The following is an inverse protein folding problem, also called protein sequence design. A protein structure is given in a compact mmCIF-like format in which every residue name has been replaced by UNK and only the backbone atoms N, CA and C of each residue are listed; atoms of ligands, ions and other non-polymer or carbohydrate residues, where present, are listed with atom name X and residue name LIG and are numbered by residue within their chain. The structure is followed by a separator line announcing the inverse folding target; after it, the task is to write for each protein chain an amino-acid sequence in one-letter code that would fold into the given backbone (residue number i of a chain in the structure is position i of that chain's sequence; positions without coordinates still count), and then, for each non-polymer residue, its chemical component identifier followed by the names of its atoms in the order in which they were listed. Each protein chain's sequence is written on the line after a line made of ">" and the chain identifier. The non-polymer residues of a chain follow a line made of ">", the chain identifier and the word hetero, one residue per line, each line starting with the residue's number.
data_IF_947635492921
#
_entry.id   IF_947635492921
#
_cell.length_a   1.000
_cell.length_b   1.000
_cell.length_c   1.000
_cell.angle_alpha   90.00
_cell.angle_beta   90.00
_cell.angle_gamma   90.00
#
_symmetry.space_group_name_H-M   'P 1'
#
loop_
_entity.id
_entity.type
_entity.pdbx_description
1 polymer ?
#
# COMPACT_ATOMS: atom_id res chain seq x y z
N UNK A 1 -17.59 -17.12 22.68
CA UNK A 1 -18.51 -17.55 23.73
C UNK A 1 -18.94 -18.37 22.49
N UNK A 2 -18.06 -19.44 21.47
CA UNK A 2 -18.33 -20.79 21.22
C UNK A 2 -18.85 -21.74 22.29
N UNK A 3 -20.07 -21.94 22.55
CA UNK A 3 -21.01 -22.98 23.21
C UNK A 3 -20.43 -24.35 22.55
N UNK A 4 -19.03 -24.64 22.85
CA UNK A 4 -18.83 -26.42 22.39
C UNK A 4 -19.82 -27.19 22.99
N UNK A 5 -20.88 -27.41 22.62
CA UNK A 5 -21.43 -28.31 23.26
C UNK A 5 -20.86 -29.93 23.38
N UNK A 6 -20.44 -30.56 24.59
CA UNK A 6 -19.86 -31.53 25.32
C UNK A 6 -20.74 -32.73 24.62
N UNK A 7 -20.71 -33.25 23.72
CA UNK A 7 -21.27 -34.36 22.97
C UNK A 7 -20.81 -35.56 24.05
N UNK A 8 -21.91 -35.66 24.85
CA UNK A 8 -21.86 -36.91 25.81
C UNK A 8 -22.07 -38.25 24.86
N UNK A 9 -20.88 -38.87 25.58
CA UNK A 9 -20.58 -39.75 24.62
C UNK A 9 -21.46 -40.76 25.07
N UNK A 10 -22.56 -41.57 24.19
CA UNK A 10 -23.52 -42.58 23.98
C UNK A 10 -22.64 -43.81 24.34
N UNK A 11 -23.01 -44.43 25.52
CA UNK A 11 -22.63 -45.71 26.45
C UNK A 11 -21.36 -45.66 26.95
N UNK A 12 -21.41 -44.52 27.80
CA UNK A 12 -20.21 -44.38 29.11
C UNK A 12 -20.95 -44.45 29.93
N UNK A 13 -21.30 -45.71 30.66
CA UNK A 13 -22.08 -46.04 32.01
C UNK A 13 -23.57 -46.63 31.77
N UNK A 14 -23.59 -48.25 32.49
CA UNK A 14 -24.45 -48.81 32.66
C UNK A 14 -25.98 -48.25 33.18
N UNK A 15 -25.58 -46.99 33.64
CA UNK A 15 -27.11 -46.21 34.44
C UNK A 15 -27.58 -44.81 33.90
N UNK A 16 -27.29 -44.69 32.64
CA UNK A 16 -27.11 -43.45 31.81
C UNK A 16 -27.81 -43.71 30.51
N UNK A 17 -27.96 -45.08 30.24
CA UNK A 17 -28.76 -44.55 28.60
C UNK A 17 -30.64 -44.50 28.67
N UNK A 18 -30.94 -43.52 28.30
CA UNK A 18 -32.09 -42.65 28.26
C UNK A 18 -32.76 -43.77 27.21
N UNK A 19 -34.22 -43.71 28.02
CA UNK A 19 -35.24 -44.84 26.56
C UNK A 19 -35.04 -44.26 25.60
N UNK A 20 -34.10 -45.86 24.86
CA UNK A 20 -35.23 -45.80 23.16
C UNK A 20 -36.39 -45.80 23.05
N UNK A 21 -36.82 -44.39 21.52
CA UNK A 21 -37.53 -44.35 21.16
C UNK A 21 -37.92 -45.70 20.56
N UNK A 22 -39.67 -45.63 20.22
CA UNK A 22 -40.52 -46.82 20.20
C UNK A 22 -41.35 -46.44 19.11
N UNK A 23 -40.79 -46.67 17.49
CA UNK A 23 -41.18 -46.00 16.54
C UNK A 23 -43.15 -46.96 16.27
N UNK A 24 -44.05 -46.15 16.06
CA UNK A 24 -44.97 -46.49 15.35
C UNK A 24 -45.03 -47.25 14.21
N UNK A 25 -45.42 -48.39 13.98
CA UNK A 25 -45.39 -48.64 12.46
C UNK A 25 -45.78 -48.13 11.01
N UNK A 26 -46.71 -46.93 11.42
CA UNK A 26 -46.84 -45.88 10.38
C UNK A 26 -45.51 -44.99 10.29
N UNK A 27 -44.76 -44.97 11.54
CA UNK A 27 -43.47 -44.26 11.32
C UNK A 27 -42.64 -45.03 10.51
N UNK A 28 -42.30 -46.16 10.42
CA UNK A 28 -41.37 -46.98 9.90
C UNK A 28 -41.91 -46.63 8.51
N UNK A 29 -43.12 -46.93 8.20
CA UNK A 29 -43.79 -47.08 6.52
C UNK A 29 -43.09 -45.74 6.25
N UNK A 30 -43.17 -44.43 7.02
CA UNK A 30 -42.90 -43.29 6.43
C UNK A 30 -41.84 -43.08 6.21
N UNK A 31 -40.63 -43.64 7.15
CA UNK A 31 -39.51 -43.86 6.80
C UNK A 31 -38.60 -44.50 5.31
N UNK A 32 -39.34 -45.51 5.37
CA UNK A 32 -39.41 -46.34 4.37
C UNK A 32 -39.55 -45.82 3.02
N UNK A 33 -40.56 -45.22 2.85
CA UNK A 33 -41.08 -44.58 1.47
C UNK A 33 -40.38 -43.55 1.09
N UNK A 34 -39.44 -42.58 2.60
CA UNK A 34 -38.56 -41.39 2.22
C UNK A 34 -37.48 -41.73 2.02
N UNK A 35 -36.54 -43.19 2.42
CA UNK A 35 -35.63 -43.74 1.65
C UNK A 35 -35.83 -44.46 0.26
N UNK A 36 -37.13 -44.72 -0.09
CA UNK A 36 -37.07 -44.94 -1.69
C UNK A 36 -37.15 -43.63 -2.32
N UNK A 37 -37.44 -42.39 -2.32
CA UNK A 37 -37.65 -41.43 -3.01
C UNK A 37 -36.18 -40.99 -2.75
N UNK A 38 -35.71 -40.61 -1.83
CA UNK A 38 -34.33 -40.23 -1.41
C UNK A 38 -33.40 -41.01 -2.37
N UNK A 39 -33.28 -42.27 -2.78
CA UNK A 39 -32.45 -42.71 -3.63
C UNK A 39 -30.99 -43.66 -3.22
N UNK A 40 -31.12 -43.52 -2.21
CA UNK A 40 -30.14 -43.56 -0.68
C UNK A 40 -29.58 -45.07 -1.40
N UNK A 41 -27.89 -44.70 -0.70
CA UNK A 41 -27.33 -46.01 -1.00
C UNK A 41 -27.75 -47.42 -0.24
N UNK A 42 -27.20 -49.01 -0.48
CA UNK A 42 -27.72 -49.77 -0.03
C UNK A 42 -27.34 -49.73 1.52
N UNK A 43 -26.09 -49.56 1.87
CA UNK A 43 -25.43 -49.23 2.79
C UNK A 43 -26.08 -48.43 3.86
N UNK A 44 -26.30 -47.29 3.53
CA UNK A 44 -26.67 -45.70 4.16
C UNK A 44 -28.72 -46.25 4.70
N UNK A 45 -29.33 -46.89 3.52
CA UNK A 45 -30.32 -47.56 3.93
C UNK A 45 -30.47 -48.53 5.17
N UNK A 46 -29.84 -49.70 5.32
CA UNK A 46 -28.98 -50.47 6.30
C UNK A 46 -28.80 -49.73 7.59
N UNK A 47 -27.88 -48.39 7.67
CA UNK A 47 -27.59 -47.93 8.73
C UNK A 47 -29.01 -47.02 9.26
N UNK A 48 -29.92 -46.48 8.38
CA UNK A 48 -31.40 -45.72 8.58
C UNK A 48 -32.14 -47.02 9.41
N UNK A 49 -32.38 -48.09 8.86
CA UNK A 49 -32.94 -48.82 9.12
C UNK A 49 -33.05 -49.91 10.90
N UNK A 50 -31.28 -50.17 10.87
CA UNK A 50 -31.06 -50.05 12.32
C UNK A 50 -31.23 -49.44 13.46
N UNK A 51 -31.16 -48.20 12.74
CA UNK A 51 -31.26 -46.52 13.47
C UNK A 51 -32.94 -46.65 14.01
N UNK A 52 -33.88 -46.84 13.43
CA UNK A 52 -35.01 -46.69 14.03
C UNK A 52 -35.45 -48.27 14.35
N UNK A 53 -34.92 -49.45 13.94
CA UNK A 53 -35.04 -50.21 14.86
C UNK A 53 -34.91 -50.37 16.09
N UNK A 54 -33.30 -49.83 16.55
CA UNK A 54 -32.74 -49.65 17.91
C UNK A 54 -33.02 -48.75 18.77
N UNK A 55 -33.95 -47.97 17.71
CA UNK A 55 -35.07 -46.44 18.66
C UNK A 55 -33.82 -45.37 18.84
N UNK A 56 -32.30 -45.38 17.92
CA UNK A 56 -31.13 -44.57 18.28
C UNK A 56 -31.60 -43.11 16.76
N UNK A 57 -31.04 -42.59 17.44
CA UNK A 57 -30.89 -41.22 16.52
C UNK A 57 -30.57 -41.33 14.93
N UNK A 58 -31.47 -40.79 14.02
CA UNK A 58 -30.84 -41.11 12.35
C UNK A 58 -29.04 -40.21 12.58
N UNK A 59 -28.50 -40.84 11.41
CA UNK A 59 -27.21 -40.21 11.09
C UNK A 59 -27.25 -39.10 10.59
N UNK A 60 -26.66 -38.14 11.06
CA UNK A 60 -26.25 -36.62 11.06
C UNK A 60 -26.20 -37.02 9.19
N UNK A 61 -26.98 -35.69 8.57
CA UNK A 61 -26.90 -35.83 6.91
C UNK A 61 -25.43 -35.39 6.91
N UNK A 62 -24.97 -36.32 6.19
CA UNK A 62 -23.10 -36.35 5.93
C UNK A 62 -23.68 -35.27 4.32
N UNK A 63 -23.84 -34.01 4.49
CA UNK A 63 -23.41 -32.89 3.92
C UNK A 63 -22.39 -32.77 3.42
N UNK A 64 -22.49 -33.20 2.19
CA UNK A 64 -21.16 -33.05 1.59
C UNK A 64 -20.32 -32.02 1.51
N UNK A 65 -20.08 -31.35 2.64
CA UNK A 65 -19.19 -30.37 2.80
C UNK A 65 -17.80 -31.09 1.65
N UNK A 66 -17.73 -30.56 0.41
CA UNK A 66 -16.72 -30.46 -0.18
C UNK A 66 -15.63 -30.39 0.93
N UNK A 67 -15.06 -30.79 1.69
CA UNK A 67 -13.86 -30.54 2.39
C UNK A 67 -12.89 -30.86 1.40
N UNK A 68 -12.41 -30.39 0.48
CA UNK A 68 -11.31 -30.56 0.04
C UNK A 68 -9.92 -30.54 1.22
N UNK A 69 -9.86 -31.55 2.07
CA UNK A 69 -8.64 -32.01 2.81
C UNK A 69 -7.63 -31.95 1.56
N UNK A 70 -7.05 -31.11 1.28
CA UNK A 70 -5.46 -30.55 0.89
C UNK A 70 -4.95 -30.62 2.23
N UNK A 71 -4.08 -31.81 2.44
CA UNK A 71 -3.31 -31.36 4.08
C UNK A 71 -2.45 -30.59 3.40
N UNK A 72 -2.82 -29.18 3.89
CA UNK A 72 -2.25 -27.98 4.36
C UNK A 72 -1.52 -28.30 5.83
N UNK A 73 -0.31 -28.53 5.96
CA UNK A 73 0.47 -28.64 7.11
C UNK A 73 -0.48 -26.93 7.82
N UNK A 74 -0.85 -27.66 9.45
CA UNK A 74 -1.73 -26.91 10.12
C UNK A 74 -0.40 -26.18 10.71
N UNK A 75 0.15 -25.10 10.02
CA UNK A 75 0.34 -24.23 10.46
C UNK A 75 -0.71 -22.78 11.21
N UNK A 76 -1.47 -23.83 11.66
CA UNK A 76 -3.14 -22.59 12.56
C UNK A 76 -2.89 -21.20 12.78
N UNK A 77 -2.91 -20.37 11.98
CA UNK A 77 -3.13 -18.88 12.02
C UNK A 77 -3.92 -18.99 13.39
N UNK A 78 -3.24 -18.66 14.59
CA UNK A 78 -3.47 -18.53 16.20
C UNK A 78 -4.58 -17.20 15.94
N UNK A 79 -5.66 -17.12 15.58
CA UNK A 79 -6.49 -15.96 16.06
C UNK A 79 -6.14 -15.81 17.39
N UNK A 80 -5.27 -14.13 17.15
CA UNK A 80 -5.05 -13.62 18.43
C UNK A 80 -6.00 -13.31 19.33
N UNK A 81 -6.14 -14.25 20.49
CA UNK A 81 -7.32 -13.32 21.69
C UNK A 81 -7.33 -11.78 22.03
N UNK A 82 -8.29 -11.30 21.56
CA UNK A 82 -8.01 -9.78 21.60
C UNK A 82 -8.05 -9.06 23.09
N UNK A 83 -7.83 -9.77 23.93
CA UNK A 83 -7.92 -9.15 25.08
C UNK A 83 -6.45 -9.54 25.99
N UNK A 84 -5.33 -9.74 25.30
CA UNK A 84 -4.15 -10.07 26.22
C UNK A 84 -3.22 -10.07 24.73
N UNK A 85 -2.63 -8.70 25.12
CA UNK A 85 -1.14 -8.32 24.37
C UNK A 85 -0.40 -9.69 24.32
N UNK A 86 0.43 -10.16 23.28
CA UNK A 86 1.36 -11.01 22.85
C UNK A 86 2.49 -11.28 23.42
N UNK A 87 3.69 -11.40 24.23
CA UNK A 87 5.22 -11.50 23.92
C UNK A 87 5.94 -10.79 23.56
N UNK A 88 7.05 -10.54 23.18
CA UNK A 88 7.70 -10.25 22.37
C UNK A 88 8.37 -11.57 21.71
N UNK A 89 8.81 -12.32 22.08
CA UNK A 89 9.50 -13.44 21.72
C UNK A 89 8.33 -14.29 20.78
N UNK A 90 6.82 -13.93 21.09
CA UNK A 90 5.53 -14.99 20.62
C UNK A 90 4.91 -14.07 19.42
N UNK A 91 5.39 -13.06 18.84
CA UNK A 91 5.17 -11.89 17.70
C UNK A 91 6.46 -12.14 16.69
N UNK A 92 7.60 -12.49 17.46
CA UNK A 92 8.99 -12.59 16.87
C UNK A 92 8.40 -14.55 15.91
N UNK A 93 8.02 -15.26 16.69
CA UNK A 93 8.44 -16.55 16.90
C UNK A 93 7.00 -16.53 15.62
N UNK A 94 6.26 -15.80 15.56
CA UNK A 94 4.71 -15.72 14.93
C UNK A 94 5.37 -15.01 13.15
N UNK A 95 6.54 -14.40 13.09
CA UNK A 95 6.63 -14.21 11.67
C UNK A 95 6.23 -12.39 11.26
N UNK A 96 5.31 -12.42 12.49
CA UNK A 96 4.43 -10.79 12.33
C UNK A 96 5.33 -9.59 12.51
N UNK A 97 6.49 -9.60 13.19
CA UNK A 97 7.40 -8.97 13.71
C UNK A 97 7.97 -7.84 12.35
N UNK A 98 8.25 -9.33 11.23
CA UNK A 98 9.04 -8.73 10.16
C UNK A 98 7.73 -7.75 9.05
N UNK A 99 8.34 -7.06 8.78
CA UNK A 99 7.33 -6.07 7.33
C UNK A 99 7.36 -6.96 6.81
N UNK A 100 6.47 -7.55 5.95
CA UNK A 100 5.99 -8.03 3.83
C UNK A 100 6.94 -6.78 3.47
N UNK A 101 8.07 -7.50 2.59
CA UNK A 101 8.45 -7.03 1.14
C UNK A 101 7.94 -6.52 0.56
N UNK A 102 7.80 -5.66 -0.26
CA UNK A 102 6.46 -5.10 -1.29
C UNK A 102 7.29 -6.18 -2.37
N UNK A 103 6.35 -7.18 -2.61
CA UNK A 103 5.88 -8.26 -4.31
C UNK A 103 5.59 -7.52 -4.75
N UNK A 104 6.23 -7.36 -5.89
CA UNK A 104 5.48 -6.21 -7.83
C UNK A 104 4.44 -8.25 -7.91
N UNK A 105 3.71 -7.96 -7.67
CA UNK A 105 2.63 -9.33 -8.10
C UNK A 105 2.70 -9.31 -10.09
N UNK A 106 2.76 -8.38 -10.55
CA UNK A 106 3.00 -8.54 -11.91
C UNK A 106 4.06 -8.66 -12.64
N UNK A 107 4.74 -8.72 -13.18
CA UNK A 107 6.14 -8.75 -13.84
C UNK A 107 5.99 -7.42 -14.45
N UNK A 108 7.04 -6.47 -14.73
CA UNK A 108 7.07 -5.29 -15.47
C UNK A 108 6.98 -5.01 -17.00
N UNK A 109 7.06 -6.79 -17.31
CA UNK A 109 7.54 -6.70 -18.51
C UNK A 109 6.26 -7.55 -19.32
N UNK A 110 5.30 -8.00 -18.75
CA UNK A 110 4.00 -8.41 -19.21
C UNK A 110 3.01 -7.83 -19.00
N UNK A 111 2.61 -7.09 -18.69
CA UNK A 111 1.87 -5.38 -18.98
C UNK A 111 1.62 -4.84 -20.33
N UNK A 112 1.16 -6.32 -21.02
CA UNK A 112 0.36 -6.15 -22.42
C UNK A 112 -0.60 -4.65 -21.97
N UNK A 113 -0.83 -4.02 -23.14
CA UNK A 113 -2.54 -2.82 -22.83
C UNK A 113 -3.40 -3.34 -22.35
N UNK A 114 -3.79 -4.45 -23.08
CA UNK A 114 -4.57 -5.38 -22.67
C UNK A 114 -4.97 -6.10 -21.36
N UNK A 115 -4.10 -6.06 -20.73
CA UNK A 115 -3.95 -6.97 -19.04
C UNK A 115 -4.14 -5.23 -18.16
N UNK A 116 -3.96 -4.07 -18.63
CA UNK A 116 -4.06 -2.81 -18.11
C UNK A 116 -5.51 -2.52 -18.32
N UNK A 117 -6.00 -2.82 -19.45
CA UNK A 117 -7.57 -2.64 -19.78
C UNK A 117 -8.35 -3.01 -19.35
N UNK A 118 -8.18 -4.83 -18.66
CA UNK A 118 -8.86 -5.66 -18.24
C UNK A 118 -8.95 -5.21 -16.61
N UNK A 119 -7.58 -4.62 -16.08
CA UNK A 119 -7.96 -4.43 -14.81
C UNK A 119 -8.24 -3.53 -14.02
N UNK A 120 -8.45 -2.54 -15.08
CA UNK A 120 -9.29 -0.68 -15.09
C UNK A 120 -10.85 -1.36 -15.15
N UNK A 121 -11.71 -2.18 -15.77
CA UNK A 121 -12.44 -2.86 -16.37
C UNK A 121 -13.18 -3.74 -14.81
N UNK A 122 -12.00 -4.43 -14.12
CA UNK A 122 -12.42 -5.03 -12.99
C UNK A 122 -12.47 -4.20 -11.75
N UNK A 123 -11.96 -3.24 -11.64
CA UNK A 123 -12.14 -2.00 -10.90
C UNK A 123 -13.28 -1.57 -10.70
N UNK A 124 -13.73 -1.03 -11.90
CA UNK A 124 -15.05 -0.51 -12.28
C UNK A 124 -16.16 -1.56 -11.88
N UNK A 125 -16.39 -2.25 -12.31
CA UNK A 125 -17.01 -3.53 -12.45
C UNK A 125 -17.50 -3.76 -10.73
N UNK A 126 -16.18 -3.91 -10.03
CA UNK A 126 -16.39 -4.19 -8.48
C UNK A 126 -16.56 -2.77 -7.74
N UNK A 127 -16.46 -1.46 -8.41
CA UNK A 127 -16.99 -0.48 -7.52
C UNK A 127 -18.71 -0.09 -7.74
N UNK A 128 -19.01 -0.18 -9.38
CA UNK A 128 -20.41 0.13 -9.60
C UNK A 128 -21.22 -1.21 -8.70
N UNK A 129 -20.97 -2.16 -8.54
CA UNK A 129 -21.18 -3.40 -7.65
C UNK A 129 -21.34 -3.05 -6.10
N UNK A 130 -20.63 -2.18 -5.52
CA UNK A 130 -20.66 -1.65 -4.77
C UNK A 130 -21.41 -0.75 -4.66
N UNK A 131 -21.31 0.48 -5.09
CA UNK A 131 -21.90 1.75 -4.74
C UNK A 131 -23.57 1.16 -5.09
N UNK A 132 -24.20 0.49 -6.52
CA UNK A 132 -24.98 0.33 -7.05
C UNK A 132 -26.01 -0.65 -6.80
N UNK A 133 -25.41 -1.85 -6.71
CA UNK A 133 -25.51 -3.32 -6.97
C UNK A 133 -25.44 -3.98 -7.87
N UNK A 134 -25.62 -3.11 -9.02
CA UNK A 134 -25.48 -3.65 -10.37
C UNK A 134 -24.22 -2.67 -10.99
N UNK A 135 -24.28 -3.73 -12.57
CA UNK A 135 -22.91 -2.91 -13.41
C UNK A 135 -23.88 -1.96 -14.51
N UNK A 136 -22.82 -1.10 -14.59
CA UNK A 136 -23.53 0.53 -14.87
C UNK A 136 -22.75 0.40 -16.45
N UNK A 137 -23.42 0.93 -17.80
CA UNK A 137 -22.80 0.67 -18.86
C UNK A 137 -21.25 1.75 -18.85
N UNK A 138 -20.75 1.71 -19.46
CA UNK A 138 -19.48 2.65 -19.83
C UNK A 138 -19.74 3.82 -19.87
N UNK A 139 -19.54 5.17 -19.12
CA UNK A 139 -20.04 6.07 -19.52
C UNK A 139 -19.26 7.18 -20.19
N UNK A 140 -20.32 7.54 -21.13
CA UNK A 140 -19.20 8.31 -22.41
C UNK A 140 -17.99 9.04 -21.55
N UNK A 141 -17.43 8.67 -22.09
CA UNK A 141 -16.10 9.37 -21.55
C UNK A 141 -16.03 10.94 -22.34
N UNK A 142 -15.98 11.82 -22.18
CA UNK A 142 -15.62 13.35 -23.20
C UNK A 142 -14.19 13.25 -23.03
N UNK A 143 -13.75 14.42 -23.56
CA UNK A 143 -12.28 14.27 -23.94
C UNK A 143 -11.93 14.18 -22.60
N UNK A 144 -10.29 13.42 -21.68
CA UNK A 144 -9.73 13.60 -20.74
C UNK A 144 -9.40 14.57 -20.68
N UNK A 145 -9.91 15.00 -19.56
CA UNK A 145 -9.52 16.01 -18.95
C UNK A 145 -8.44 15.81 -18.20
N UNK A 146 -6.80 15.43 -19.04
CA UNK A 146 -5.64 15.68 -18.14
C UNK A 146 -5.48 16.45 -17.45
N UNK A 147 -6.08 16.57 -16.20
CA UNK A 147 -5.58 17.35 -15.12
C UNK A 147 -3.96 16.97 -14.82
N UNK A 148 -3.23 18.00 -15.57
CA UNK A 148 -1.96 18.07 -16.16
C UNK A 148 -1.29 17.22 -15.01
N UNK A 149 -0.57 16.45 -15.61
CA UNK A 149 0.97 15.64 -15.21
C UNK A 149 1.21 16.50 -14.49
N UNK A 150 1.52 17.17 -13.42
CA UNK A 150 2.86 18.28 -12.59
C UNK A 150 4.39 17.21 -13.29
N UNK A 151 4.50 18.35 -14.46
CA UNK A 151 5.45 17.94 -15.03
C UNK A 151 6.74 18.13 -14.22
N UNK A 152 7.28 16.96 -13.59
CA UNK A 152 8.19 17.24 -12.65
C UNK A 152 9.10 17.71 -13.96
N UNK A 153 9.48 19.34 -14.00
CA UNK A 153 10.51 19.79 -14.93
C UNK A 153 11.25 18.55 -15.32
N UNK A 154 10.64 18.04 -17.00
CA UNK A 154 11.51 17.55 -17.69
C UNK A 154 12.82 18.76 -18.24
N UNK A 155 13.73 18.81 -17.32
CA UNK A 155 15.05 19.06 -17.94
C UNK A 155 14.86 18.97 -19.52
N UNK A 156 14.20 19.84 -19.99
CA UNK A 156 15.20 19.79 -21.34
C UNK A 156 16.20 19.33 -21.53
N UNK A 157 16.32 18.84 -22.91
CA UNK A 157 17.70 18.44 -23.18
C UNK A 157 17.85 19.82 -24.20
N UNK A 158 18.36 20.87 -23.41
CA UNK A 158 18.90 22.07 -23.01
C UNK A 158 20.70 21.17 -22.39
N UNK A 159 21.07 20.91 -23.62
CA UNK A 159 22.87 20.79 -23.29
C UNK A 159 23.18 22.01 -22.57
N UNK A 160 22.51 22.33 -22.08
CA UNK A 160 23.26 23.78 -20.87
C UNK A 160 24.64 23.43 -20.65
N UNK A 161 25.58 23.81 -21.46
CA UNK A 161 27.27 23.57 -21.58
C UNK A 161 27.36 23.47 -19.57
N UNK A 162 27.82 22.86 -19.64
CA UNK A 162 27.99 22.70 -17.98
C UNK A 162 28.93 23.83 -16.93
N UNK A 163 29.80 24.72 -18.11
CA UNK A 163 30.23 26.10 -17.65
C UNK A 163 28.62 27.02 -17.76
N UNK A 164 27.81 27.04 -18.40
CA UNK A 164 26.84 28.10 -18.13
C UNK A 164 26.20 27.75 -17.14
N UNK A 165 26.15 26.45 -16.48
CA UNK A 165 25.29 26.13 -15.48
C UNK A 165 26.03 26.80 -14.11
N UNK A 166 27.50 26.76 -14.17
CA UNK A 166 28.35 26.92 -13.03
C UNK A 166 28.62 28.99 -13.11
N UNK A 167 28.28 29.38 -14.26
CA UNK A 167 28.37 30.84 -14.23
C UNK A 167 27.00 31.15 -13.47
N UNK A 168 25.92 30.76 -14.11
CA UNK A 168 24.34 30.94 -13.30
C UNK A 168 24.46 30.55 -12.05
N UNK A 169 25.12 29.56 -11.64
CA UNK A 169 24.90 29.28 -10.11
C UNK A 169 25.70 30.42 -9.29
N UNK A 170 26.92 31.08 -10.02
CA UNK A 170 27.57 32.41 -9.72
C UNK A 170 26.89 33.40 -9.50
N UNK A 171 25.94 33.80 -10.37
CA UNK A 171 25.06 34.77 -9.78
C UNK A 171 23.91 34.80 -9.02
N UNK A 172 23.51 33.40 -9.07
CA UNK A 172 22.51 33.38 -8.04
C UNK A 172 23.03 33.61 -6.90
N UNK A 173 24.40 32.90 -6.20
CA UNK A 173 24.75 33.23 -4.68
C UNK A 173 24.75 34.14 -4.96
N UNK A 174 25.36 35.33 -5.64
CA UNK A 174 25.83 36.83 -5.48
C UNK A 174 24.14 37.64 -5.45
N UNK A 175 23.65 37.09 -5.84
CA UNK A 175 21.99 38.02 -5.67
C UNK A 175 21.84 37.45 -4.07
N UNK A 176 22.24 36.29 -4.35
CA UNK A 176 21.21 36.16 -2.88
C UNK A 176 21.93 36.51 -1.59
N UNK A 177 23.06 36.49 -2.13
CA UNK A 177 24.31 37.30 -1.02
C UNK A 177 24.02 38.75 -0.88
N UNK A 178 23.45 39.20 -1.71
CA UNK A 178 23.04 40.85 -1.26
C UNK A 178 21.45 41.11 -1.15
N UNK A 179 20.94 40.17 -1.63
CA UNK A 179 19.70 40.08 -0.65
C UNK A 179 19.65 40.00 0.37
N UNK A 180 20.43 38.81 1.08
CA UNK A 180 20.76 38.88 2.65
C UNK A 180 21.29 39.85 3.35
N UNK A 181 21.82 40.50 2.54
CA UNK A 181 23.50 42.32 3.04
C UNK A 181 21.96 42.72 2.97
N UNK A 182 21.01 43.58 2.82
CA UNK A 182 19.91 44.10 2.50
C UNK A 182 18.95 43.65 3.41
N UNK A 183 18.57 43.01 4.10
CA UNK A 183 18.14 41.77 5.01
C UNK A 183 18.91 41.80 6.13
N UNK A 184 20.12 42.56 6.58
CA UNK A 184 20.80 42.61 7.68
C UNK A 184 21.80 41.54 8.25
N UNK A 185 21.41 40.49 7.01
CA UNK A 185 22.06 38.83 7.69
C UNK A 185 23.30 38.51 7.13
N UNK A 186 23.75 39.45 6.14
CA UNK A 186 24.80 39.27 5.54
C UNK A 186 26.44 38.81 6.26
N UNK A 187 26.39 39.27 7.75
CA UNK A 187 27.30 38.36 8.58
C UNK A 187 27.40 36.85 8.42
N UNK A 188 26.00 36.11 8.41
CA UNK A 188 25.99 34.78 8.88
C UNK A 188 26.15 34.35 7.34
N UNK A 189 25.75 34.44 6.55
CA UNK A 189 25.52 34.13 5.22
C UNK A 189 26.77 34.13 4.33
N UNK A 190 27.74 35.62 4.60
CA UNK A 190 29.03 36.00 3.48
C UNK A 190 30.30 35.15 3.81
N UNK A 191 30.61 33.77 4.76
CA UNK A 191 31.60 33.10 5.00
C UNK A 191 30.93 31.79 3.63
N UNK A 192 29.38 31.29 4.39
CA UNK A 192 28.91 30.51 3.21
C UNK A 192 28.98 29.95 2.25
N UNK A 193 28.60 31.84 1.32
CA UNK A 193 28.25 31.97 0.07
C UNK A 193 29.77 31.94 -0.58
N UNK A 194 30.52 32.94 -0.15
CA UNK A 194 32.02 32.59 -0.55
C UNK A 194 32.78 31.43 -0.64
N UNK A 195 31.99 30.71 0.52
CA UNK A 195 33.03 29.26 -0.33
C UNK A 195 32.32 28.90 -1.62
N UNK A 196 30.81 28.93 -0.87
CA UNK A 196 30.23 28.09 -2.41
C UNK A 196 30.81 28.63 -4.01
N UNK A 197 30.62 30.22 -4.15
CA UNK A 197 31.06 31.17 -5.06
C UNK A 197 32.67 30.07 -5.37
N UNK A 198 33.47 30.37 -4.30
CA UNK A 198 35.02 29.90 -4.53
C UNK A 198 34.79 28.35 -4.97
N UNK A 199 34.17 27.56 -4.55
CA UNK A 199 33.98 26.11 -4.90
C UNK A 199 33.43 26.08 -6.97
N UNK A 200 32.70 27.20 -6.64
CA UNK A 200 31.88 26.78 -8.57
C UNK A 200 32.99 27.73 -9.45
N UNK A 201 33.55 28.32 -9.18
CA UNK A 201 35.23 29.31 -9.61
C UNK A 201 36.00 27.87 -10.07
N UNK A 202 36.38 27.56 -8.75
CA UNK A 202 37.50 26.04 -8.70
C UNK A 202 37.14 25.01 -9.85
N UNK A 203 35.60 24.84 -9.93
CA UNK A 203 35.55 23.52 -10.70
C UNK A 203 35.27 24.61 -12.20
N UNK A 204 34.99 25.51 -12.43
CA UNK A 204 35.45 26.37 -14.08
C UNK A 204 36.54 26.06 -14.32
N UNK A 205 37.20 26.60 -13.69
CA UNK A 205 39.11 26.52 -13.31
C UNK A 205 39.69 25.39 -14.35
N UNK A 206 38.75 24.41 -13.47
CA UNK A 206 39.22 22.79 -13.86
C UNK A 206 38.52 22.22 -15.21
N UNK A 207 37.53 22.59 -15.54
CA UNK A 207 37.24 22.13 -16.80
C UNK A 207 37.59 22.89 -17.82
N UNK A 208 38.26 24.19 -17.81
CA UNK A 208 39.07 24.86 -19.14
C UNK A 208 39.83 25.89 -18.88
N UNK A 209 40.88 25.39 -19.01
CA UNK A 209 42.22 26.20 -19.10
C UNK A 209 42.06 27.60 -19.46
N UNK A 210 41.27 27.86 -20.49
CA UNK A 210 40.80 28.85 -21.84
C UNK A 210 40.30 29.96 -21.57
N UNK A 211 39.10 29.77 -20.91
CA UNK A 211 38.09 30.27 -20.48
C UNK A 211 37.83 31.11 -19.15
N UNK A 212 38.93 30.44 -18.44
CA UNK A 212 39.27 31.01 -16.75
C UNK A 212 39.30 32.36 -16.91
N UNK A 213 40.93 32.53 -17.93
CA UNK A 213 41.18 33.74 -18.24
C UNK A 213 40.34 34.67 -18.44
N UNK A 214 39.36 34.45 -19.26
CA UNK A 214 38.22 35.79 -19.75
C UNK A 214 37.09 35.65 -18.31
N UNK A 215 36.98 34.95 -17.67
CA UNK A 215 35.57 35.04 -16.56
C UNK A 215 36.87 36.15 -15.82
N UNK A 216 37.76 35.71 -15.68
CA UNK A 216 38.63 36.21 -14.32
C UNK A 216 38.60 37.80 -14.60
N UNK A 217 38.52 38.04 -15.45
CA UNK A 217 38.11 39.57 -16.82
C UNK A 217 36.79 39.93 -16.58
N UNK A 218 35.84 39.56 -16.64
CA UNK A 218 34.59 39.76 -16.02
C UNK A 218 33.83 40.29 -15.15
N UNK A 219 34.87 38.90 -14.02
CA UNK A 219 34.12 38.88 -12.32
C UNK A 219 35.05 40.29 -12.10
N UNK A 220 36.65 40.98 -12.26
CA UNK A 220 37.45 42.13 -11.99
C UNK A 220 36.05 43.04 -12.43
N UNK A 221 35.87 43.36 -13.67
CA UNK A 221 34.89 44.61 -14.46
C UNK A 221 33.43 44.36 -13.84
N UNK A 222 33.31 43.81 -12.98
CA UNK A 222 31.99 43.78 -12.24
C UNK A 222 31.88 43.63 -10.72
N UNK A 223 33.16 43.56 -10.20
CA UNK A 223 33.74 44.18 -9.41
C UNK A 223 33.80 45.62 -9.20
N UNK A 224 34.31 46.63 -9.93
CA UNK A 224 34.26 47.93 -10.95
C UNK A 224 33.01 48.54 -10.98
N UNK A 225 32.32 47.90 -11.44
CA UNK A 225 30.40 48.18 -11.81
C UNK A 225 29.82 48.68 -10.28
N UNK A 226 30.55 48.85 -8.40
CA UNK A 226 29.78 48.88 -7.76
C UNK A 226 29.11 50.66 -7.91
N UNK A 227 28.28 50.88 -7.79
CA UNK A 227 27.84 52.19 -8.03
C UNK A 227 28.13 52.52 -6.43
N UNK A 228 28.61 53.90 -6.49
CA UNK A 228 29.25 54.12 -5.20
C UNK A 228 27.92 54.58 -4.15
N UNK A 229 27.95 54.39 -2.86
CA UNK A 229 26.87 54.21 -2.05
C UNK A 229 26.23 55.70 -2.25
N UNK A 230 24.99 55.94 -2.37
CA UNK A 230 24.30 57.32 -2.55
C UNK A 230 24.19 57.38 -0.59
N UNK A 231 25.10 59.22 -0.65
CA UNK A 231 25.16 59.67 0.53
C UNK A 231 23.71 60.34 1.17
N UNK A 232 23.61 59.54 2.19
CA UNK A 232 22.53 59.41 3.23
C UNK A 232 21.97 61.07 3.09
N UNK A 233 20.71 61.07 3.30
CA UNK A 233 20.45 62.26 3.30
C UNK A 233 20.74 62.69 5.05
N UNK A 234 21.59 63.86 5.67
CA UNK A 234 21.50 64.20 6.27
C UNK A 234 20.32 65.15 6.58
N UNK A 235 19.32 64.66 7.85
CA UNK A 235 18.04 65.71 7.75
C UNK A 235 18.92 67.24 8.46
N UNK A 236 18.48 68.50 7.54
CA UNK A 236 18.74 69.89 8.28
C UNK A 236 18.37 69.45 9.41
N UNK A 237 19.13 69.83 10.29
CA UNK A 237 19.57 70.17 12.23
C UNK A 237 18.66 71.48 11.73
N UNK A 238 17.91 71.91 12.64
CA UNK A 238 17.01 73.63 12.47
C UNK A 238 18.24 73.82 14.02
N UNK A 239 18.92 74.68 13.71
CA UNK A 239 19.34 75.44 14.76
C UNK A 239 18.63 76.85 15.17
N UNK A 240 18.02 76.59 16.60
CA UNK A 240 17.22 77.56 16.76
C UNK A 240 17.54 79.13 17.11
#
# INVERSE_FOLDING_TARGET
>A
MDRRYQRVGLGVGAFHNPPRARYSDETKNLIELLMEESKLTVLQKKTIQEAVEKGESLPPSIDVMKTNQDYVQDDGIRLPNTWRRRSRDTIVSSGAYEREQYRRTAPLHTINFVQLANKEKQKRHLACMMAYGKDMPETPRGPKILHGIRRDPQTSENVQDPLNELIRGIRERMDFLRDMENLGLGKKYRPMMQQEIAQKIRLIESMDKRTCNQLRKEIRQLSHERPSPKPFPLGEFDED
#
